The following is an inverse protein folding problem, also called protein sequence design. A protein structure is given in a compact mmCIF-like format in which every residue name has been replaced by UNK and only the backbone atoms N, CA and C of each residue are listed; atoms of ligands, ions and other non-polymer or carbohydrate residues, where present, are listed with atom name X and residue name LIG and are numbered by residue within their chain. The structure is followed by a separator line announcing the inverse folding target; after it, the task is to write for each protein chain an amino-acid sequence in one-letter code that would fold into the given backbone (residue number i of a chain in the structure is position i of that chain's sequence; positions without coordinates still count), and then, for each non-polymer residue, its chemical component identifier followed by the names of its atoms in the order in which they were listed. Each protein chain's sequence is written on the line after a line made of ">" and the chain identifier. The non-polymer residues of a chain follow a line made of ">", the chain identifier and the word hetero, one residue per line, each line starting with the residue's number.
data_IF_916456032107
#
_entry.id   IF_916456032107
#
_cell.length_a   1.000
_cell.length_b   1.000
_cell.length_c   1.000
_cell.angle_alpha   90.00
_cell.angle_beta   90.00
_cell.angle_gamma   90.00
#
_symmetry.space_group_name_H-M   'P 1'
#
loop_
_entity.id
_entity.type
_entity.pdbx_description
1 polymer ?
#
# COMPACT_ATOMS: atom_id res chain seq x y z
N UNK A 1 24.72 16.53 4.01
CA UNK A 1 23.80 15.73 5.03
C UNK A 1 22.52 15.60 4.66
N UNK A 2 22.99 14.30 4.39
CA UNK A 2 22.06 13.52 3.70
C UNK A 2 20.63 13.05 5.56
N UNK A 3 20.00 13.79 5.02
CA UNK A 3 18.82 12.78 6.13
C UNK A 3 18.35 11.75 6.25
N UNK A 4 18.70 10.62 6.74
CA UNK A 4 18.36 9.38 6.79
C UNK A 4 16.61 9.54 7.52
N UNK A 5 15.92 9.53 7.22
CA UNK A 5 14.16 8.48 7.25
C UNK A 5 14.59 7.71 8.29
N UNK A 6 13.92 8.06 9.25
CA UNK A 6 13.80 6.82 10.39
C UNK A 6 12.43 6.37 10.32
N UNK A 7 12.15 5.14 9.45
CA UNK A 7 11.41 3.87 9.82
C UNK A 7 11.59 2.35 10.17
N UNK A 8 12.51 2.30 11.04
CA UNK A 8 13.01 1.14 11.64
C UNK A 8 11.34 0.69 12.72
N UNK A 9 10.57 0.23 11.38
CA UNK A 9 9.27 -0.52 12.30
C UNK A 9 9.04 -1.50 11.82
N UNK A 10 10.24 -2.81 11.46
CA UNK A 10 10.25 -4.03 10.99
C UNK A 10 9.10 -4.83 11.20
N UNK A 11 7.96 -4.76 10.65
CA UNK A 11 7.01 -5.46 10.69
C UNK A 11 6.74 -5.92 8.96
N UNK A 12 6.70 -7.81 8.95
CA UNK A 12 7.28 -8.53 7.64
C UNK A 12 6.38 -8.01 6.86
N UNK A 13 5.38 -6.89 6.05
CA UNK A 13 4.89 -6.58 4.94
C UNK A 13 5.67 -7.53 3.98
N UNK A 14 5.12 -8.80 3.21
CA UNK A 14 5.90 -8.62 2.05
C UNK A 14 6.05 -7.95 1.24
N UNK A 15 7.05 -7.14 0.61
CA UNK A 15 7.17 -6.13 -0.40
C UNK A 15 5.87 -6.03 -1.51
N UNK A 16 5.35 -7.67 -1.62
CA UNK A 16 4.16 -7.91 -2.44
C UNK A 16 3.36 -8.26 -1.78
N UNK A 17 1.92 -8.30 -2.53
CA UNK A 17 0.84 -9.17 -1.71
C UNK A 17 -0.15 -9.48 -3.48
N UNK A 18 -0.67 -10.74 -3.60
CA UNK A 18 -1.42 -11.15 -4.36
C UNK A 18 -2.79 -10.20 -4.37
N UNK A 19 -3.21 -9.98 -5.05
CA UNK A 19 -4.56 -9.57 -5.58
C UNK A 19 -5.22 -10.25 -6.25
N UNK A 20 -6.08 -11.25 -5.61
CA UNK A 20 -7.50 -11.95 -6.35
C UNK A 20 -7.52 -11.19 -7.46
N UNK A 21 -8.30 -9.88 -7.16
CA UNK A 21 -9.30 -9.32 -8.29
C UNK A 21 -8.76 -8.75 -9.68
N UNK A 22 -6.98 -9.04 -9.53
CA UNK A 22 -6.08 -8.24 -10.27
C UNK A 22 -5.64 -9.10 -11.12
N UNK A 23 -5.58 -10.59 -10.17
CA UNK A 23 -5.00 -11.74 -10.72
C UNK A 23 -3.00 -11.10 -10.60
N UNK A 24 -2.68 -10.60 -9.65
CA UNK A 24 -1.60 -10.07 -9.97
C UNK A 24 -0.67 -9.28 -8.70
N UNK A 25 0.44 -9.45 -8.51
CA UNK A 25 0.93 -9.33 -7.65
C UNK A 25 1.53 -8.01 -8.20
N UNK A 26 1.26 -6.97 -6.53
CA UNK A 26 0.77 -5.67 -5.82
C UNK A 26 2.06 -5.26 -4.91
N UNK A 27 2.97 -4.48 -5.34
CA UNK A 27 4.13 -3.95 -4.02
C UNK A 27 3.01 -3.23 -2.94
N UNK A 28 3.51 -3.63 -2.08
CA UNK A 28 3.18 -2.64 -0.82
C UNK A 28 3.26 -1.17 -1.00
N UNK A 29 4.76 -0.67 -1.34
CA UNK A 29 4.89 0.62 -1.69
C UNK A 29 4.11 1.02 -2.52
N UNK A 30 3.67 0.56 -3.84
CA UNK A 30 2.90 1.03 -5.22
C UNK A 30 1.61 1.41 -4.29
N UNK A 31 1.12 0.53 -3.38
CA UNK A 31 -0.26 0.50 -3.39
C UNK A 31 -1.00 1.43 -2.49
N UNK A 32 0.39 1.76 -1.36
CA UNK A 32 0.06 3.22 -0.79
C UNK A 32 0.54 4.43 -1.21
N UNK A 33 0.96 4.61 -2.38
CA UNK A 33 1.36 5.83 -3.32
C UNK A 33 0.33 5.72 -3.99
N UNK A 34 -0.60 4.92 -4.77
CA UNK A 34 -1.34 5.03 -5.82
C UNK A 34 -2.79 5.60 -5.06
N UNK A 35 -3.13 4.72 -3.52
CA UNK A 35 -3.74 5.01 -2.78
C UNK A 35 -3.97 6.76 -2.55
N UNK A 36 -2.85 7.32 -2.02
CA UNK A 36 -2.76 8.97 -1.74
C UNK A 36 -3.31 9.60 -3.25
N UNK A 37 -2.83 8.60 -4.32
CA UNK A 37 -3.18 9.48 -5.36
C UNK A 37 -4.89 9.33 -5.79
N UNK A 38 -4.79 8.18 -5.70
CA UNK A 38 -6.64 7.68 -6.09
C UNK A 38 -7.57 8.61 -5.43
N UNK A 39 -6.98 8.88 -4.41
CA UNK A 39 -7.88 9.48 -3.11
C UNK A 39 -7.91 11.24 -3.40
N UNK A 40 -7.13 11.50 -4.05
CA UNK A 40 -6.71 13.00 -4.11
C UNK A 40 -7.76 13.29 -5.47
N UNK A 41 -7.52 12.03 -6.59
CA UNK A 41 -8.09 12.21 -8.22
C UNK A 41 -9.42 11.61 -7.82
N UNK A 42 -9.81 11.37 -6.85
CA UNK A 42 -11.33 10.31 -6.89
C UNK A 42 -11.04 8.68 -8.27
N UNK A 43 -10.18 8.56 -7.90
CA UNK A 43 -9.72 7.01 -8.95
C UNK A 43 -9.87 6.00 -8.28
N UNK A 44 -11.10 5.62 -7.55
CA UNK A 44 -11.04 3.89 -6.67
C UNK A 44 -10.53 2.65 -7.16
N UNK A 45 -10.36 3.17 -8.54
CA UNK A 45 -9.93 1.75 -9.77
C UNK A 45 -8.58 1.11 -9.10
N UNK A 46 -8.01 1.50 -8.16
CA UNK A 46 -6.76 0.56 -7.77
C UNK A 46 -6.65 -0.48 -6.37
N UNK A 47 -5.71 -1.28 -7.60
CA UNK A 47 -5.70 -2.45 -6.44
C UNK A 47 -5.84 -2.15 -4.83
N UNK A 48 -4.59 -1.36 -4.28
CA UNK A 48 -5.33 -0.92 -2.78
C UNK A 48 -6.86 -0.48 -1.92
N UNK A 49 -7.50 -0.06 -3.18
CA UNK A 49 -8.77 -0.16 -2.69
C UNK A 49 -10.02 -1.25 -2.91
N UNK A 50 -9.54 -2.22 -3.80
CA UNK A 50 -10.45 -3.60 -4.51
C UNK A 50 -10.17 -4.52 -4.05
N UNK A 51 -9.11 -4.86 -2.56
CA UNK A 51 -8.47 -5.94 -2.70
C UNK A 51 -8.34 -6.07 -1.08
N UNK A 52 -8.82 -7.39 -0.69
CA UNK A 52 -8.24 -7.36 0.62
C UNK A 52 -7.13 -7.22 1.28
N UNK A 53 -6.41 -7.61 0.79
CA UNK A 53 -5.09 -7.41 1.27
C UNK A 53 -4.65 -5.88 1.48
N UNK A 54 -4.96 -5.03 0.41
CA UNK A 54 -5.17 -3.56 0.40
C UNK A 54 -5.34 -3.17 1.47
N UNK A 55 -6.64 -3.36 1.95
CA UNK A 55 -7.62 -2.91 3.01
C UNK A 55 -6.92 -3.21 4.47
N UNK A 56 -6.04 -4.38 4.31
CA UNK A 56 -5.20 -4.83 5.41
C UNK A 56 -3.82 -3.92 5.49
N UNK A 57 -3.33 -3.80 4.62
CA UNK A 57 -2.01 -3.11 4.18
C UNK A 57 -2.67 -1.26 4.46
N UNK A 58 -3.73 -0.87 4.01
CA UNK A 58 -3.94 0.40 4.70
C UNK A 58 -4.34 0.18 6.21
N UNK A 59 -4.70 -0.18 6.19
CA UNK A 59 -5.03 0.08 8.26
C UNK A 59 -3.89 -0.15 9.01
N UNK A 60 -2.63 -1.01 8.37
CA UNK A 60 -0.96 -1.23 9.11
C UNK A 60 -1.00 -0.19 9.11
N UNK A 61 -0.73 0.60 7.80
CA UNK A 61 -0.25 2.05 7.77
C UNK A 61 -0.92 3.70 8.44
N UNK A 62 -2.30 3.61 8.65
CA UNK A 62 -3.17 4.26 9.21
C UNK A 62 -2.75 4.36 10.26
N UNK A 63 -2.52 3.56 11.07
CA UNK A 63 -2.04 3.08 12.63
C UNK A 63 -0.54 3.46 13.36
N UNK A 64 0.04 4.56 12.09
CA UNK A 64 1.29 4.86 11.99
C UNK A 64 1.44 6.13 12.50
#
# INVERSE_FOLDING_TARGET
>A
MERALPIQRSYALKDQFFCRGYQSDVRVQSCIDNYVDANALQRKEVPCFNCQQGLEVRNEFAGQ
#
